data_IF_126314272648
#
_entry.id   IF_126314272648
#
_cell.length_a   1.000
_cell.length_b   1.000
_cell.length_c   1.000
_cell.angle_alpha   90.00
_cell.angle_beta   90.00
_cell.angle_gamma   90.00
#
_symmetry.space_group_name_H-M   'P 1'
#
loop_
_entity.id
_entity.type
_entity.pdbx_description
1 polymer ?
#
# COMPACT_ATOMS: atom_id res chain seq x y z
N UNK A 1 -1.56 -10.06 -30.21
CA UNK A 1 -2.33 -9.36 -29.13
C UNK A 1 -3.59 -10.28 -28.43
N UNK A 2 -3.20 -9.99 -27.37
CA UNK A 2 -3.94 -10.87 -26.50
C UNK A 2 -5.26 -9.66 -25.73
N UNK A 3 -6.24 -10.10 -26.08
CA UNK A 3 -7.32 -9.37 -25.17
C UNK A 3 -7.46 -9.20 -23.95
N UNK A 4 -7.54 -8.23 -23.55
CA UNK A 4 -6.84 -7.83 -22.02
C UNK A 4 -6.13 -8.59 -21.23
N UNK A 5 -4.62 -7.16 -21.01
CA UNK A 5 -2.88 -7.83 -20.75
C UNK A 5 -3.25 -8.27 -19.40
N UNK A 6 -3.27 -9.45 -19.59
CA UNK A 6 -2.58 -10.25 -18.27
C UNK A 6 -1.62 -9.79 -17.67
N UNK A 7 -1.86 -9.11 -16.49
CA UNK A 7 -0.53 -8.73 -15.55
C UNK A 7 0.00 -10.34 -15.04
N UNK A 8 1.24 -10.13 -15.38
CA UNK A 8 1.79 -11.07 -14.58
C UNK A 8 2.06 -10.80 -12.98
N UNK A 9 1.59 -12.10 -11.97
CA UNK A 9 1.90 -11.98 -11.00
C UNK A 9 2.67 -12.31 -10.02
N UNK A 10 3.88 -11.83 -9.32
CA UNK A 10 4.94 -12.15 -8.79
C UNK A 10 4.99 -12.05 -7.34
N UNK A 11 6.03 -12.58 -6.76
CA UNK A 11 6.27 -12.24 -5.41
C UNK A 11 5.24 -11.79 -4.49
N UNK A 12 4.64 -12.68 -4.42
CA UNK A 12 3.42 -12.42 -3.49
C UNK A 12 3.61 -12.34 -1.96
N UNK A 13 3.21 -11.61 -1.07
CA UNK A 13 3.48 -11.92 0.42
C UNK A 13 1.95 -11.34 0.96
N UNK A 14 1.38 -11.35 2.06
CA UNK A 14 0.47 -11.67 2.76
C UNK A 14 0.71 -11.61 4.31
N UNK A 15 0.43 -10.30 4.96
CA UNK A 15 0.58 -10.25 5.98
C UNK A 15 -0.45 -9.55 7.08
N UNK A 16 -0.71 -10.64 7.95
CA UNK A 16 -1.84 -10.49 8.97
C UNK A 16 -1.84 -9.39 9.83
N UNK A 17 -2.86 -8.47 10.03
CA UNK A 17 -2.78 -7.29 10.65
C UNK A 17 -2.63 -7.49 12.64
N UNK A 18 -0.97 -7.34 12.57
CA UNK A 18 -0.67 -7.77 13.79
C UNK A 18 0.68 -6.55 13.80
N UNK A 19 1.05 -6.81 15.42
CA UNK A 19 1.93 -5.73 15.65
C UNK A 19 3.36 -5.33 14.98
N UNK A 20 3.44 -6.11 14.60
CA UNK A 20 4.87 -6.38 13.86
C UNK A 20 4.93 -6.15 11.99
N UNK A 21 3.47 -5.92 11.72
CA UNK A 21 3.23 -6.47 10.25
C UNK A 21 3.20 -4.72 9.62
N UNK A 22 3.34 -3.26 9.75
CA UNK A 22 3.89 -2.19 9.51
C UNK A 22 5.48 -2.24 9.31
N UNK A 23 6.43 -2.85 10.32
CA UNK A 23 7.84 -2.84 9.94
C UNK A 23 7.63 -3.95 8.58
N UNK A 24 7.20 -5.12 8.77
CA UNK A 24 7.53 -6.42 8.09
C UNK A 24 7.17 -5.45 6.46
N UNK A 25 6.26 -5.23 6.64
CA UNK A 25 5.00 -4.72 5.23
C UNK A 25 6.24 -4.12 4.47
N UNK A 26 6.75 -2.96 5.56
CA UNK A 26 7.63 -1.56 4.84
C UNK A 26 8.66 -2.35 4.29
N UNK A 27 9.57 -3.29 5.10
CA UNK A 27 10.94 -4.00 4.31
C UNK A 27 10.58 -4.65 3.43
N UNK A 28 9.51 -5.50 2.92
CA UNK A 28 8.95 -6.21 2.15
C UNK A 28 9.13 -5.29 0.53
N UNK A 29 8.48 -4.26 0.90
CA UNK A 29 7.81 -2.80 0.27
C UNK A 29 9.03 -2.34 -0.25
N UNK A 30 9.56 -2.09 -0.07
CA UNK A 30 11.21 -1.80 -0.44
C UNK A 30 12.39 -2.84 -1.03
N UNK A 31 12.52 -3.88 -0.70
CA UNK A 31 12.80 -5.09 -1.01
C UNK A 31 12.30 -5.53 -3.11
N UNK A 32 11.05 -5.11 -3.06
CA UNK A 32 10.80 -5.19 -3.91
C UNK A 32 10.55 -4.38 -5.07
N UNK A 33 10.66 -2.76 -4.66
CA UNK A 33 11.05 -1.53 -4.90
C UNK A 33 11.96 -1.78 -5.71
N UNK A 34 13.24 -2.27 -4.80
CA UNK A 34 14.23 -2.42 -5.60
C UNK A 34 14.45 -3.40 -7.13
N UNK A 35 13.81 -4.77 -6.80
CA UNK A 35 13.73 -5.39 -7.72
C UNK A 35 13.38 -5.49 -8.42
N UNK A 36 12.24 -4.48 -8.74
CA UNK A 36 11.80 -4.38 -10.07
C UNK A 36 12.78 -3.30 -10.67
N UNK A 37 13.89 -2.35 -10.37
CA UNK A 37 14.24 -1.27 -10.40
C UNK A 37 13.93 -0.03 -10.30
N UNK A 38 13.08 0.32 -9.16
CA UNK A 38 12.88 1.63 -8.19
C UNK A 38 13.95 1.46 -7.75
N UNK A 39 14.45 3.37 -7.86
CA UNK A 39 15.47 3.27 -6.85
C UNK A 39 15.11 5.10 -6.36
N UNK A 40 16.04 5.11 -5.39
CA UNK A 40 15.88 6.74 -4.80
C UNK A 40 15.16 6.78 -4.18
N UNK A 41 14.48 7.85 -4.40
CA UNK A 41 12.99 8.04 -4.21
C UNK A 41 11.90 7.49 -4.42
N UNK A 42 11.57 6.50 -5.06
CA UNK A 42 10.73 6.62 -5.77
C UNK A 42 10.35 4.72 -5.06
N UNK A 43 11.58 4.87 -4.29
CA UNK A 43 11.21 3.08 -3.79
C UNK A 43 10.97 3.58 -2.19
N UNK A 44 11.50 5.04 -1.58
CA UNK A 44 11.30 5.52 -0.63
C UNK A 44 9.83 5.91 -0.45
N UNK A 45 8.96 6.46 -1.78
CA UNK A 45 7.71 6.60 -1.81
C UNK A 45 6.97 5.00 -1.45
N UNK A 46 7.22 3.91 -2.06
CA UNK A 46 6.33 2.61 -2.15
C UNK A 46 6.28 2.61 -0.66
N UNK A 47 7.80 2.18 0.18
CA UNK A 47 8.16 1.89 1.57
C UNK A 47 7.07 3.03 2.36
N UNK A 48 7.06 4.37 2.24
CA UNK A 48 6.04 5.00 2.86
C UNK A 48 4.67 4.86 2.76
N UNK A 49 4.22 4.51 1.23
CA UNK A 49 2.69 4.44 1.32
C UNK A 49 2.39 2.92 1.80
N UNK A 50 3.28 1.93 1.68
CA UNK A 50 2.99 0.90 2.39
C UNK A 50 2.79 1.02 3.96
N UNK A 51 3.76 1.47 4.39
CA UNK A 51 3.66 2.19 6.14
C UNK A 51 2.54 2.59 6.33
N UNK A 52 2.02 4.15 5.86
CA UNK A 52 0.58 4.57 6.08
C UNK A 52 -0.43 3.49 5.95
N UNK A 53 -0.52 2.64 4.78
CA UNK A 53 -1.42 1.95 4.61
C UNK A 53 -1.57 0.55 5.89
N UNK A 54 -0.31 0.09 6.10
CA UNK A 54 -0.27 -0.75 7.59
C UNK A 54 -0.65 -0.16 8.73
N UNK A 55 -0.26 1.22 8.84
CA UNK A 55 -0.57 1.78 10.07
C UNK A 55 -2.28 1.74 10.03
N UNK A 56 -2.96 2.26 9.08
CA UNK A 56 -4.05 2.48 9.01
C UNK A 56 -5.27 1.24 9.25
N UNK A 57 -4.74 0.34 8.35
CA UNK A 57 -5.12 -1.17 8.82
C UNK A 57 -5.26 -1.50 10.24
N UNK A 58 -4.02 -1.20 10.98
CA UNK A 58 -3.54 -1.56 12.58
C UNK A 58 -4.37 -1.22 13.41
N UNK A 59 -4.49 0.02 13.09
CA UNK A 59 -5.44 1.29 14.12
C UNK A 59 -6.93 0.82 13.89
N UNK A 60 -7.28 0.89 12.76
CA UNK A 60 -8.81 1.29 12.32
C UNK A 60 -9.63 -0.31 12.49
N UNK A 61 -9.21 -1.64 11.70
CA UNK A 61 -9.68 -2.92 11.68
C UNK A 61 -9.72 -3.69 12.76
N UNK A 62 -10.74 -4.49 12.99
CA UNK A 62 -10.87 -5.54 13.72
C UNK A 62 -10.49 -6.71 13.82
N UNK A 63 -10.27 -6.84 12.54
CA UNK A 63 -9.39 -7.77 11.61
C UNK A 63 -9.40 -7.48 10.22
N UNK A 64 -7.86 -7.74 9.86
CA UNK A 64 -7.52 -7.29 8.02
C UNK A 64 -5.69 -8.51 7.86
N UNK A 65 -6.19 -8.03 6.12
CA UNK A 65 -4.32 -8.03 5.83
C UNK A 65 -4.58 -6.87 4.59
N UNK A 66 -2.71 -7.27 4.37
CA UNK A 66 -2.17 -6.39 3.67
C UNK A 66 -1.47 -7.54 2.39
N UNK A 67 -1.64 -7.62 1.19
CA UNK A 67 -1.25 -7.98 0.45
C UNK A 67 -0.01 -6.96 -0.21
N UNK A 68 0.92 -7.65 -0.69
CA UNK A 68 2.22 -6.86 -1.28
C UNK A 68 2.48 -7.95 -2.57
N UNK A 69 2.43 -7.35 -3.72
CA UNK A 69 2.94 -7.95 -5.07
C UNK A 69 3.81 -7.04 -6.20
N UNK A 70 4.16 -7.55 -7.25
CA UNK A 70 4.65 -7.64 -8.07
C UNK A 70 3.92 -7.58 -9.19
N UNK A 71 3.44 -6.58 -9.91
CA UNK A 71 2.87 -6.46 -11.10
C UNK A 71 3.41 -6.33 -12.43
N UNK A 72 3.50 -6.99 -13.13
CA UNK A 72 4.16 -7.11 -15.16
C UNK A 72 3.90 -6.85 -16.04
N UNK A 73 3.90 -6.17 -16.75
CA UNK A 73 3.83 -5.86 -18.46
C UNK A 73 4.73 -6.47 -18.73
N UNK A 74 5.25 -6.86 -20.25
CA UNK A 74 6.29 -6.89 -21.17
C UNK A 74 7.22 -5.90 -21.24
N UNK A 75 7.01 -4.09 -20.74
CA UNK A 75 7.01 -3.09 -20.96
C UNK A 75 7.39 -2.13 -19.74
N UNK A 76 6.88 -2.57 -18.62
CA UNK A 76 6.81 -2.31 -17.24
C UNK A 76 6.77 -3.11 -15.99
N UNK A 77 6.91 -3.03 -14.82
CA UNK A 77 6.74 -3.80 -14.19
C UNK A 77 6.45 -2.60 -12.30
N UNK A 78 5.56 -3.22 -11.41
CA UNK A 78 4.75 -1.76 -10.66
C UNK A 78 5.00 -2.85 -9.14
N UNK A 79 4.99 -2.15 -8.07
CA UNK A 79 4.56 -2.44 -6.77
C UNK A 79 3.30 -2.70 -6.88
N UNK A 80 2.36 -3.43 -6.25
CA UNK A 80 1.03 -3.41 -5.91
C UNK A 80 0.49 -3.87 -4.48
N UNK A 81 0.42 -3.23 -3.77
CA UNK A 81 -0.53 -3.73 -2.57
C UNK A 81 -2.08 -3.31 -1.89
N UNK A 82 -2.57 -4.13 -1.56
CA UNK A 82 -4.00 -4.34 -1.05
C UNK A 82 -4.04 -4.38 0.01
N UNK A 83 -4.89 -3.14 0.96
CA UNK A 83 -5.49 -3.88 2.09
C UNK A 83 -6.94 -4.16 2.22
N UNK A 84 -6.77 -5.37 2.92
CA UNK A 84 -8.31 -5.56 3.24
C UNK A 84 -8.89 -6.02 4.82
N UNK A 85 -9.69 -5.18 5.10
CA UNK A 85 -10.31 -5.42 6.82
C UNK A 85 -11.57 -5.63 7.10
N UNK A 86 -12.20 -6.26 8.26
CA UNK A 86 -13.46 -5.52 8.70
C UNK A 86 -13.56 -4.75 9.91
N UNK A 87 -13.23 -3.63 9.54
CA UNK A 87 -13.66 -2.30 10.70
C UNK A 87 -14.34 -2.02 10.23
N UNK A 88 -15.05 -0.70 11.29
CA UNK A 88 -16.34 -0.23 10.86
C UNK A 88 -16.38 0.66 9.47
N UNK A 89 -15.21 0.58 8.95
CA UNK A 89 -15.30 1.18 7.51
C UNK A 89 -14.74 2.93 8.04
N UNK A 90 -15.24 3.64 6.47
CA UNK A 90 -14.86 5.26 6.17
C UNK A 90 -16.33 5.71 6.65
N UNK A 91 -16.90 6.74 7.29
CA UNK A 91 -18.16 7.45 7.24
C UNK A 91 -17.75 8.44 6.20
N UNK A 92 -17.19 9.19 5.66
CA UNK A 92 -16.91 9.85 4.67
C UNK A 92 -15.51 9.31 3.75
N UNK A 93 -15.39 9.41 2.62
CA UNK A 93 -13.89 9.05 1.93
C UNK A 93 -13.11 10.02 1.53
N UNK A 94 -14.33 10.78 0.87
CA UNK A 94 -13.61 11.65 0.66
C UNK A 94 -12.86 12.91 1.57
N UNK A 95 -13.32 12.86 2.90
CA UNK A 95 -12.59 13.59 4.03
C UNK A 95 -11.66 12.96 4.43
N UNK A 96 -11.61 10.93 4.75
CA UNK A 96 -10.32 10.43 4.68
C UNK A 96 -9.01 10.63 3.69
N UNK A 97 -9.44 11.06 2.40
CA UNK A 97 -8.17 11.40 0.91
C UNK A 97 -7.86 13.03 1.68
N UNK A 98 -8.63 14.02 2.15
CA UNK A 98 -8.47 15.29 2.17
C UNK A 98 -7.17 15.84 3.42
N UNK A 99 -6.18 16.31 3.10
CA UNK A 99 -4.72 16.25 4.04
C UNK A 99 -5.43 17.16 5.36
N UNK A 100 -4.71 16.32 6.48
CA UNK A 100 -4.60 17.14 7.75
C UNK A 100 -5.86 16.35 8.51
N UNK A 101 -6.54 15.61 7.75
CA UNK A 101 -7.19 14.56 9.28
C UNK A 101 -6.91 13.53 9.83
N UNK A 102 -5.52 13.35 9.82
CA UNK A 102 -4.57 12.37 11.44
C UNK A 102 -5.71 12.48 12.58
N UNK A 103 -6.09 11.54 12.78
CA UNK A 103 -6.58 11.57 14.21
C UNK A 103 -6.29 10.72 15.38
N UNK A 104 -4.73 10.61 14.85
CA UNK A 104 -3.94 9.81 16.00
C UNK A 104 -2.29 9.93 15.67
N UNK A 105 -1.57 11.26 15.59
CA UNK A 105 -0.50 11.16 16.41
C UNK A 105 0.88 10.37 15.12
N UNK A 106 0.63 9.87 14.00
CA UNK A 106 1.26 9.40 12.25
C UNK A 106 2.06 10.93 12.51
N UNK A 107 3.30 10.50 11.32
CA UNK A 107 3.61 12.09 10.42
C UNK A 107 2.65 12.77 9.47
N UNK A 108 1.27 12.41 10.12
CA UNK A 108 0.25 13.32 9.53
C UNK A 108 0.01 13.34 7.98
N UNK A 109 0.20 11.80 7.49
CA UNK A 109 -0.12 11.81 5.87
C UNK A 109 -0.97 11.20 5.63
N UNK A 110 -1.46 9.78 6.21
CA UNK A 110 -2.73 9.71 5.76
C UNK A 110 -2.90 9.00 4.95
N UNK A 111 -4.17 8.20 4.13
CA UNK A 111 -4.74 8.00 3.40
C UNK A 111 -4.95 8.97 1.77
N UNK A 112 -4.37 9.99 2.34
CA UNK A 112 -4.51 11.21 1.19
C UNK A 112 -2.87 10.92 0.87
N UNK A 113 -2.07 10.98 1.24
CA UNK A 113 -0.78 10.44 0.78
C UNK A 113 -0.42 8.97 0.53
N UNK A 114 -1.02 8.38 1.02
CA UNK A 114 -1.15 6.88 -0.02
C UNK A 114 -1.33 7.19 -1.65
N UNK A 115 -2.57 8.56 -1.40
CA UNK A 115 -3.23 8.58 -2.86
C UNK A 115 -2.45 8.97 -3.70
N UNK A 116 -1.39 10.48 -3.34
CA UNK A 116 -0.79 10.55 -3.83
C UNK A 116 0.50 9.78 -4.35
N UNK A 117 1.18 9.28 -3.23
CA UNK A 117 2.57 9.41 -3.99
C UNK A 117 2.45 7.37 -4.82
N UNK A 118 1.40 6.92 -4.91
CA UNK A 118 1.23 5.98 -5.98
C UNK A 118 0.36 6.78 -7.16
N UNK A 119 1.02 5.87 -8.56
CA UNK A 119 0.60 6.18 -10.03
C UNK A 119 -0.72 5.61 -10.10
N UNK A 120 -1.54 4.83 -8.99
CA UNK A 120 -2.79 4.43 -9.61
C UNK A 120 -3.21 4.45 -8.01
N UNK A 121 -4.51 4.71 -7.82
CA UNK A 121 -5.01 4.22 -6.59
C UNK A 121 -6.57 4.29 -6.46
N UNK A 122 -7.27 3.28 -5.64
CA UNK A 122 -8.36 2.91 -5.55
C UNK A 122 -8.62 2.62 -4.03
N UNK A 123 -10.32 2.81 -3.46
CA UNK A 123 -10.65 2.49 -2.60
C UNK A 123 -12.44 2.38 -2.18
#
# INVERSE_FOLDING_TARGET
MSPLGVLDCEDIAWFRADPEMPSAARGAAATLARRIGLEGYRASEVALAVTEAATNLQRHATDGALLLRVLRTPDRAGVEFVTVDTGPGMADVDAALADGTSTAGTLGIGLGAVARLADVFDI
#
